data_IF_463580544432
#
_entry.id   IF_463580544432
#
_cell.length_a   1.000
_cell.length_b   1.000
_cell.length_c   1.000
_cell.angle_alpha   90.00
_cell.angle_beta   90.00
_cell.angle_gamma   90.00
#
_symmetry.space_group_name_H-M   'P 1'
#
loop_
_entity.id
_entity.type
_entity.pdbx_description
1 polymer ?
#
# COMPACT_ATOMS: atom_id res chain seq x y z
N UNK A 1 -3.22 8.18 3.34
CA UNK A 1 -3.34 6.90 4.07
C UNK A 1 -3.85 7.23 6.01
N UNK A 2 -2.78 7.60 6.91
CA UNK A 2 -2.93 7.81 7.92
C UNK A 2 -4.20 8.18 8.76
N UNK A 3 -4.66 9.77 7.47
CA UNK A 3 -6.08 10.41 8.40
C UNK A 3 -7.54 9.47 7.83
N UNK A 4 -7.45 8.75 6.82
CA UNK A 4 -8.29 7.79 6.98
C UNK A 4 -8.20 6.14 7.95
N UNK A 5 -7.22 5.99 8.37
CA UNK A 5 -7.05 5.55 9.86
C UNK A 5 -7.68 5.78 10.61
N UNK A 6 -7.38 7.27 11.18
CA UNK A 6 -8.18 8.15 11.74
C UNK A 6 -9.27 7.98 12.25
N UNK A 7 -10.41 7.99 10.85
CA UNK A 7 -11.40 8.24 11.11
C UNK A 7 -12.49 6.90 10.60
N UNK A 8 -11.43 6.15 10.31
CA UNK A 8 -12.08 4.92 10.56
C UNK A 8 -12.00 4.20 11.61
N UNK A 9 -11.03 4.77 13.16
CA UNK A 9 -10.92 4.35 14.34
C UNK A 9 -12.53 5.31 14.83
N UNK A 10 -12.49 6.53 14.36
CA UNK A 10 -13.53 7.32 15.06
C UNK A 10 -14.90 6.62 14.60
N UNK A 11 -15.04 5.61 13.47
CA UNK A 11 -16.18 5.68 13.13
C UNK A 11 -16.22 3.95 13.94
N UNK A 12 -15.70 3.27 14.85
CA UNK A 12 -15.49 2.66 15.97
C UNK A 12 -14.71 1.04 15.68
N UNK A 13 -14.12 1.38 14.16
CA UNK A 13 -13.50 0.41 13.75
C UNK A 13 -12.31 0.19 14.48
N UNK A 14 -11.61 -1.02 14.21
CA UNK A 14 -10.50 -1.85 14.67
C UNK A 14 -9.45 -1.54 13.47
N UNK A 15 -8.17 -0.95 13.44
CA UNK A 15 -7.58 -0.51 12.56
C UNK A 15 -5.93 -1.24 12.75
N UNK A 16 -5.56 -1.80 11.99
CA UNK A 16 -3.93 -1.94 11.74
C UNK A 16 -3.34 -1.04 10.48
N UNK A 17 -2.24 -0.32 11.01
CA UNK A 17 -1.81 0.38 9.86
C UNK A 17 -0.34 -0.40 9.46
N UNK A 18 -0.32 -0.84 8.47
CA UNK A 18 0.62 -1.16 8.08
C UNK A 18 1.50 -0.72 6.97
N UNK A 19 2.77 -0.12 7.34
CA UNK A 19 3.66 0.28 6.95
C UNK A 19 4.74 -0.62 6.45
N UNK A 20 5.59 -0.05 5.45
CA UNK A 20 6.89 -0.98 5.24
C UNK A 20 7.79 -0.16 6.39
N UNK A 21 8.84 -1.46 6.78
CA UNK A 21 9.64 -0.80 8.40
C UNK A 21 10.53 0.72 7.67
N UNK A 22 10.95 0.87 6.58
CA UNK A 22 11.53 1.99 5.93
C UNK A 22 10.45 3.48 6.36
N UNK A 23 9.37 3.25 6.06
CA UNK A 23 8.38 3.95 6.02
C UNK A 23 7.88 4.26 7.63
N UNK A 24 7.74 2.96 8.51
CA UNK A 24 7.36 3.13 9.90
C UNK A 24 8.19 3.91 10.81
N UNK A 25 9.52 4.11 10.43
CA UNK A 25 10.82 4.34 10.95
C UNK A 25 10.75 5.84 10.55
N UNK A 26 9.96 6.35 10.09
CA UNK A 26 9.83 7.71 9.50
C UNK A 26 8.59 8.90 9.98
N UNK A 27 7.92 7.56 10.57
CA UNK A 27 6.51 8.42 11.36
C UNK A 27 7.21 8.62 12.78
N UNK A 28 7.12 9.71 12.98
CA UNK A 28 7.12 10.34 14.35
C UNK A 28 5.87 10.20 15.24
N UNK A 29 6.04 10.38 16.25
CA UNK A 29 4.75 10.25 17.12
C UNK A 29 3.56 9.05 17.19
N UNK A 30 4.04 7.65 16.90
CA UNK A 30 3.37 6.44 16.88
C UNK A 30 3.02 5.92 18.74
N UNK A 31 3.10 6.56 19.18
CA UNK A 31 3.25 6.29 20.64
C UNK A 31 2.00 7.10 20.80
N UNK A 32 2.16 8.52 20.98
CA UNK A 32 0.81 9.73 20.93
C UNK A 32 -0.32 9.40 19.85
N UNK A 33 -0.30 8.77 18.79
CA UNK A 33 -1.07 8.46 17.73
C UNK A 33 -1.96 7.27 18.38
N UNK A 34 -1.14 5.89 19.07
CA UNK A 34 -2.04 5.19 19.65
C UNK A 34 -2.74 4.91 21.05
N UNK A 35 -2.22 6.37 21.83
CA UNK A 35 -2.98 6.62 23.16
C UNK A 35 -3.86 7.61 22.44
N UNK A 36 -4.25 8.30 21.51
CA UNK A 36 -5.00 9.38 21.24
C UNK A 36 -6.09 8.18 20.10
N UNK A 37 -5.34 7.27 19.74
CA UNK A 37 -6.45 6.05 18.92
C UNK A 37 -6.23 4.79 19.70
N UNK A 38 -7.22 4.18 20.70
CA UNK A 38 -6.87 2.90 21.24
C UNK A 38 -7.03 1.73 20.57
N UNK A 39 -7.98 2.06 19.56
CA UNK A 39 -8.41 1.29 18.17
C UNK A 39 -7.40 1.04 17.23
N UNK A 40 -6.41 1.54 17.20
CA UNK A 40 -5.21 2.04 15.84
C UNK A 40 -3.95 1.41 16.72
N UNK A 41 -3.54 0.39 15.76
CA UNK A 41 -2.53 -0.29 15.84
C UNK A 41 -1.47 -0.33 15.20
N UNK A 42 -0.48 0.81 15.32
CA UNK A 42 0.69 0.26 14.04
C UNK A 42 1.69 -1.17 14.38
N UNK A 43 2.20 -1.44 12.95
CA UNK A 43 2.77 -2.82 12.46
C UNK A 43 3.84 -2.46 10.84
N UNK A 44 5.05 -2.91 10.97
CA UNK A 44 5.85 -2.78 10.33
C UNK A 44 5.83 -4.07 9.24
N UNK A 45 5.92 -4.01 8.20
CA UNK A 45 6.41 -5.14 7.32
C UNK A 45 7.69 -5.05 6.47
N UNK A 46 8.67 -6.34 6.16
CA UNK A 46 9.77 -5.63 5.34
C UNK A 46 9.37 -5.68 3.91
N UNK A 47 10.20 -4.48 3.66
CA UNK A 47 10.01 -4.18 1.47
C UNK A 47 11.21 -4.58 1.37
N UNK A 48 12.12 -5.01 2.00
CA UNK A 48 13.35 -6.32 1.17
C UNK A 48 14.49 -6.04 0.26
N UNK A 49 14.38 -4.20 0.79
CA UNK A 49 15.76 -3.39 0.44
C UNK A 49 16.27 -3.29 1.40
N UNK A 50 17.23 -2.63 0.77
CA UNK A 50 18.66 -2.25 1.53
C UNK A 50 18.47 -0.78 2.28
N UNK A 51 18.88 -0.25 3.47
CA UNK A 51 18.46 0.59 4.44
C UNK A 51 18.52 1.94 3.34
N UNK A 52 19.78 2.05 2.63
CA UNK A 52 20.21 3.36 2.08
C UNK A 52 19.39 3.40 0.52
N UNK A 53 18.68 2.38 0.39
CA UNK A 53 18.08 2.20 -0.93
C UNK A 53 17.22 3.78 -1.16
N UNK A 54 16.68 4.35 -2.24
CA UNK A 54 16.49 5.93 -2.23
C UNK A 54 14.85 5.31 -1.94
N UNK A 55 14.01 4.49 -2.71
CA UNK A 55 12.54 4.06 -2.45
C UNK A 55 11.64 5.58 -3.14
N UNK A 56 12.22 5.55 -4.32
CA UNK A 56 11.90 6.69 -5.08
C UNK A 56 10.29 6.49 -5.47
N UNK A 57 9.69 7.71 -5.72
CA UNK A 57 8.04 7.48 -6.58
C UNK A 57 7.85 6.68 -7.37
N UNK A 58 9.14 6.60 -8.53
CA UNK A 58 8.48 5.90 -9.69
C UNK A 58 8.77 4.14 -9.77
N UNK A 59 8.92 3.48 -9.25
CA UNK A 59 8.75 2.31 -8.70
C UNK A 59 9.59 1.31 -9.48
N UNK A 60 10.68 1.73 -8.77
CA UNK A 60 11.72 1.11 -9.50
C UNK A 60 11.95 -0.21 -9.46
N UNK A 61 12.34 -1.11 -10.66
CA UNK A 61 12.34 -2.72 -10.60
C UNK A 61 12.36 -3.18 -9.70
N UNK A 62 13.50 -3.02 -9.41
CA UNK A 62 14.09 -3.61 -7.61
C UNK A 62 13.20 -3.63 -6.70
N UNK A 63 12.22 -2.82 -6.51
CA UNK A 63 11.17 -2.63 -5.61
C UNK A 63 10.07 -3.45 -5.70
N UNK A 64 9.63 -3.31 -7.56
CA UNK A 64 8.85 -4.53 -7.44
C UNK A 64 9.16 -5.94 -7.38
N UNK A 65 10.39 -6.58 -7.68
CA UNK A 65 11.21 -7.55 -7.48
C UNK A 65 10.72 -7.55 -5.88
N UNK A 66 11.37 -6.93 -5.20
CA UNK A 66 11.28 -7.00 -3.61
C UNK A 66 9.84 -7.17 -2.94
N UNK A 67 9.05 -6.52 -3.56
CA UNK A 67 7.70 -6.61 -2.60
C UNK A 67 6.96 -7.99 -3.36
N UNK A 68 7.22 -8.32 -4.67
CA UNK A 68 6.70 -9.51 -5.54
C UNK A 68 7.33 -10.57 -4.78
N UNK A 69 8.77 -10.67 -4.37
CA UNK A 69 9.75 -12.08 -3.40
C UNK A 69 10.02 -11.96 -2.40
N UNK A 70 9.79 -10.59 -1.73
CA UNK A 70 9.59 -10.45 0.32
C UNK A 70 8.21 -10.06 0.63
N UNK A 71 7.90 -9.13 0.54
CA UNK A 71 6.77 -8.70 1.01
C UNK A 71 5.49 -8.95 0.60
N UNK A 72 5.26 -9.81 -0.51
CA UNK A 72 3.72 -10.44 -1.06
C UNK A 72 4.13 -12.09 0.38
N UNK A 73 5.15 -12.98 0.70
CA UNK A 73 4.51 -14.04 1.70
C UNK A 73 4.56 -13.80 3.04
N UNK A 74 5.49 -12.44 3.11
CA UNK A 74 5.58 -12.40 4.60
C UNK A 74 3.87 -11.56 4.73
N UNK A 75 3.65 -10.39 3.78
CA UNK A 75 1.63 -10.03 4.31
C UNK A 75 0.90 -11.01 4.10
N UNK A 76 1.34 -12.06 3.02
CA UNK A 76 0.40 -13.42 3.25
C UNK A 76 0.10 -13.84 5.01
N UNK A 77 1.65 -14.27 5.53
CA UNK A 77 1.56 -14.99 6.60
C UNK A 77 1.09 -14.09 7.83
N UNK A 78 1.04 -13.14 7.61
CA UNK A 78 0.69 -11.74 8.52
C UNK A 78 -0.96 -11.81 8.45
N UNK A 79 -1.28 -11.87 7.14
CA UNK A 79 -2.96 -11.05 7.19
C UNK A 79 -3.75 -12.72 7.77
N UNK A 80 -2.89 -14.09 7.30
CA UNK A 80 -3.74 -15.19 7.51
C UNK A 80 -3.02 -15.67 9.44
N UNK A 81 -1.67 -15.33 9.79
CA UNK A 81 -2.26 -14.87 11.60
C UNK A 81 -3.54 -14.11 11.58
N UNK A 82 -3.54 -12.95 11.69
CA UNK A 82 -4.79 -12.41 12.14
C UNK A 82 -5.77 -12.56 11.89
N UNK A 83 -5.88 -13.49 10.83
CA UNK A 83 -7.85 -14.03 10.91
C UNK A 83 -8.00 -14.65 11.46
N UNK A 84 -6.56 -15.40 11.87
CA UNK A 84 -6.97 -16.67 13.73
C UNK A 84 -6.67 -16.51 14.38
N UNK A 85 -6.02 -15.37 14.97
CA UNK A 85 -5.63 -15.07 16.14
C UNK A 85 -5.79 -13.91 16.69
N UNK A 86 -6.91 -13.07 15.90
CA UNK A 86 -7.78 -11.84 16.46
C UNK A 86 -8.85 -11.99 17.19
N UNK A 87 -8.38 -11.80 18.86
CA UNK A 87 -9.62 -11.58 19.43
C UNK A 87 -10.49 -10.41 18.71
N UNK A 88 -10.55 -9.92 18.19
CA UNK A 88 -11.57 -8.72 17.69
C UNK A 88 -12.41 -9.80 16.51
N UNK A 89 -11.88 -11.01 15.91
CA UNK A 89 -12.26 -11.43 14.76
C UNK A 89 -11.62 -11.22 13.55
N UNK A 90 -12.22 -12.22 12.55
CA UNK A 90 -11.05 -12.09 11.07
C UNK A 90 -10.72 -10.85 10.62
N UNK A 91 -10.07 -10.74 10.26
CA UNK A 91 -9.55 -9.69 8.81
C UNK A 91 -10.83 -8.83 7.98
N UNK A 92 -12.00 -8.26 8.17
CA UNK A 92 -13.33 -7.61 7.42
C UNK A 92 -12.36 -7.43 5.55
N UNK A 93 -11.25 -6.22 5.67
CA UNK A 93 -10.88 -5.74 4.24
C UNK A 93 -9.25 -5.15 4.62
N UNK A 94 -8.74 -5.00 3.48
CA UNK A 94 -7.77 -4.63 3.56
C UNK A 94 -7.97 -3.49 2.91
N UNK A 95 -7.04 -2.10 3.11
CA UNK A 95 -7.22 -0.66 2.23
C UNK A 95 -5.73 -0.62 2.11
N UNK A 96 -5.60 -0.69 0.88
CA UNK A 96 -4.39 -0.63 0.29
C UNK A 96 -4.27 0.77 -0.46
N UNK A 97 -2.92 1.37 -0.67
CA UNK A 97 -2.03 2.13 -1.23
C UNK A 97 -2.22 1.23 -3.08
N UNK A 98 -2.79 2.32 -4.03
CA UNK A 98 -3.16 1.72 -5.38
C UNK A 98 -1.45 1.25 -6.21
N UNK A 99 -0.73 2.14 -5.52
CA UNK A 99 0.49 1.58 -6.06
C UNK A 99 1.03 0.50 -5.42
N UNK A 100 0.65 -0.05 -4.58
CA UNK A 100 1.00 -1.30 -3.84
C UNK A 100 -0.17 -2.56 -3.92
N UNK A 101 -0.97 -2.18 -4.94
CA UNK A 101 -2.53 -3.12 -4.90
C UNK A 101 -2.01 -4.84 -5.12
N UNK A 102 -0.94 -4.71 -6.61
CA UNK A 102 -0.75 -6.00 -6.91
C UNK A 102 -0.95 -6.84 -6.32
N UNK A 103 0.09 -7.12 -5.28
CA UNK A 103 0.71 -7.86 -4.14
C UNK A 103 -0.57 -8.70 -3.16
N UNK A 104 -0.82 -6.70 -2.70
CA UNK A 104 -2.11 -7.01 -1.82
C UNK A 104 -2.71 -7.85 -2.52
N UNK A 105 -3.51 -7.40 -3.41
CA UNK A 105 -4.74 -7.71 -4.19
C UNK A 105 -4.69 -9.51 -4.52
N UNK A 106 -3.47 -9.97 -4.77
CA UNK A 106 -2.78 -11.26 -4.88
C UNK A 106 -3.81 -12.07 -3.72
N UNK A 107 -2.84 -11.57 -2.44
CA UNK A 107 -3.10 -12.15 -1.23
C UNK A 107 -4.24 -12.35 -0.69
N UNK A 108 -5.15 -11.12 -0.66
CA UNK A 108 -6.35 -11.22 0.31
C UNK A 108 -7.34 -11.83 -1.05
N UNK A 109 -7.07 -11.59 -2.14
CA UNK A 109 -7.78 -13.12 -2.71
C UNK A 109 -8.28 -14.23 -2.48
N UNK A 110 -6.53 -14.60 -2.38
CA UNK A 110 -6.09 -16.20 -1.72
C UNK A 110 -7.29 -16.27 -0.26
N UNK A 111 -7.00 -15.30 0.38
CA UNK A 111 -7.84 -15.13 1.68
C UNK A 111 -9.41 -15.22 2.08
N UNK A 112 -10.13 -15.07 0.91
CA UNK A 112 -11.29 -14.48 0.70
C UNK A 112 -11.42 -12.72 1.36
N UNK A 113 -10.61 -11.97 1.36
CA UNK A 113 -10.39 -10.28 1.91
C UNK A 113 -11.10 -9.36 0.83
N UNK A 114 -11.87 -8.39 1.10
CA UNK A 114 -12.34 -7.98 0.20
C UNK A 114 -10.75 -6.74 0.27
N UNK A 115 -10.13 -6.08 -0.83
CA UNK A 115 -9.86 -4.82 -0.88
C UNK A 115 -10.07 -3.94 -1.32
N UNK A 116 -9.89 -2.64 -0.74
CA UNK A 116 -10.21 -1.34 -1.58
C UNK A 116 -9.12 -0.71 -1.67
N UNK A 117 -8.62 -0.50 -2.99
CA UNK A 117 -7.63 0.38 -3.59
C UNK A 117 -7.80 1.90 -3.30
N UNK A 118 -6.83 2.57 -2.95
CA UNK A 118 -7.45 4.09 -2.40
C UNK A 118 -5.62 4.50 -3.31
N UNK A 119 -6.01 5.46 -4.07
CA UNK A 119 -5.44 6.68 -4.81
C UNK A 119 -5.13 8.25 -3.99
N UNK A 120 -4.21 8.39 -3.65
CA UNK A 120 -4.34 10.02 -2.95
C UNK A 120 -3.82 10.82 -4.20
N UNK A 121 -4.28 10.51 -5.05
CA UNK A 121 -4.05 11.18 -6.23
C UNK A 121 -5.00 12.44 -6.56
N UNK A 122 -4.73 13.67 -7.21
CA UNK A 122 -5.97 14.75 -7.30
C UNK A 122 -6.41 13.99 -8.52
N UNK A 123 -7.73 14.52 -8.47
CA UNK A 123 -8.83 14.25 -10.11
C UNK A 123 -8.35 14.41 -11.00
N UNK A 124 -7.71 15.16 -11.43
CA UNK A 124 -7.11 15.38 -12.53
C UNK A 124 -6.18 14.07 -13.16
N UNK A 125 -5.30 13.89 -12.24
CA UNK A 125 -3.85 12.75 -11.85
C UNK A 125 -4.60 11.74 -12.44
N UNK A 126 -5.69 11.61 -11.26
CA UNK A 126 -6.26 9.95 -11.75
C UNK A 126 -7.19 9.82 -13.02
N UNK A 127 -7.71 11.23 -13.54
CA UNK A 127 -7.95 11.02 -15.18
C UNK A 127 -6.88 10.79 -16.17
N UNK A 128 -6.26 11.07 -15.63
CA UNK A 128 -4.30 11.09 -16.84
C UNK A 128 -4.63 9.53 -16.82
N UNK A 129 -4.17 8.94 -16.00
CA UNK A 129 -4.32 6.95 -15.75
C UNK A 129 -5.42 6.85 -16.33
N UNK A 130 -6.48 7.19 -16.70
CA UNK A 130 -7.94 6.42 -17.52
C UNK A 130 -8.20 6.64 -18.26
N UNK A 131 -7.32 7.82 -18.48
CA UNK A 131 -7.12 7.89 -20.14
C UNK A 131 -6.15 7.65 -20.94
N UNK A 132 -4.89 6.33 -20.20
CA UNK A 132 -3.52 6.56 -20.62
C UNK A 132 -3.45 5.73 -22.11
N UNK A 133 -4.57 4.41 -22.00
CA UNK A 133 -5.11 4.31 -23.36
C UNK A 133 -5.53 4.62 -24.59
N UNK A 134 -6.54 5.15 -24.28
CA UNK A 134 -6.96 6.56 -25.37
C UNK A 134 -5.41 7.44 -25.57
N UNK A 135 -5.23 7.72 -25.06
CA UNK A 135 -3.80 8.79 -25.57
C UNK A 135 -2.98 8.64 -26.15
N UNK A 136 -2.94 7.12 -26.19
CA UNK A 136 -1.72 6.11 -26.53
C UNK A 136 -2.55 6.63 -28.23
N UNK A 137 -3.66 5.45 -28.37
CA UNK A 137 -4.58 5.32 -29.79
C UNK A 137 -4.54 6.73 -30.24
N UNK A 138 -4.53 7.88 -29.53
CA UNK A 138 -4.66 9.12 -30.22
C UNK A 138 -3.68 9.68 -30.39
N UNK A 139 -2.40 9.26 -30.00
CA UNK A 139 -0.43 9.08 -30.29
C UNK A 139 -0.39 10.58 -29.73
N UNK A 140 -1.16 10.99 -28.53
CA UNK A 140 -0.64 11.83 -27.67
C UNK A 140 0.79 11.48 -26.85
N UNK A 141 0.62 10.12 -26.55
CA UNK A 141 1.83 9.75 -25.65
C UNK A 141 2.79 8.84 -26.96
N UNK A 142 4.29 9.07 -26.73
CA UNK A 142 4.71 8.01 -27.39
C UNK A 142 5.23 6.83 -27.07
N UNK A 143 4.60 5.63 -27.70
CA UNK A 143 5.10 3.79 -27.28
C UNK A 143 6.47 3.84 -27.58
N UNK A 144 7.18 3.14 -27.07
CA UNK A 144 8.51 2.96 -28.09
C UNK A 144 9.94 3.83 -28.30
N UNK A 145 9.73 4.84 -28.00
CA UNK A 145 11.27 5.78 -28.30
C UNK A 145 12.50 5.79 -27.55
N UNK A 146 13.65 5.52 -27.86
CA UNK A 146 14.72 5.92 -27.31
C UNK A 146 15.16 7.09 -26.89
N UNK A 147 14.60 7.72 -25.29
CA UNK A 147 14.71 8.94 -25.11
C UNK A 147 16.11 9.66 -24.90
N UNK A 148 16.52 10.07 -26.12
CA UNK A 148 17.90 11.19 -26.30
C UNK A 148 17.63 12.39 -25.57
N UNK A 149 18.23 12.26 -24.20
CA UNK A 149 18.02 13.56 -23.73
C UNK A 149 19.63 14.34 -24.05
N UNK A 150 19.00 15.40 -24.61
CA UNK A 150 20.42 16.12 -24.56
C UNK A 150 21.02 16.74 -23.65
#
# INVERSE_FOLDING_TARGET
MLSIAHLLCHAGLHVTFLNTEHSHGRLTQLQELSTHFPTLHFQSISDGLPKDHPRTFDLTKDMVISFKSVTKPLFREMLAEYSRNSDLGPVACVIVDGIMYSFANDVAEELEIRVIPTRPYDACCLWSFCCISKLIEEGHIPVGGEYNFY
#
